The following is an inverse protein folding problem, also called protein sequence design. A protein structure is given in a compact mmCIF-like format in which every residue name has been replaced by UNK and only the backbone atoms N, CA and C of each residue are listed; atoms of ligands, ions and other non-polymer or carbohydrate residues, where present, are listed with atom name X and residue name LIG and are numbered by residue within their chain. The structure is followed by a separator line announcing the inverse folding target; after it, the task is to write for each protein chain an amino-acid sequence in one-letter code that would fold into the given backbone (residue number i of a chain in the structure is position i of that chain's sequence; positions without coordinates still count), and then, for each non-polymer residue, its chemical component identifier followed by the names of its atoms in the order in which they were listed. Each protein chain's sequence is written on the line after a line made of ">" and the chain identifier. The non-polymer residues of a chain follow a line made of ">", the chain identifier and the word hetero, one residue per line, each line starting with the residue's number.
data_IF_708620524310
#
_entry.id   IF_708620524310
#
_cell.length_a   1.000
_cell.length_b   1.000
_cell.length_c   1.000
_cell.angle_alpha   90.00
_cell.angle_beta   90.00
_cell.angle_gamma   90.00
#
_symmetry.space_group_name_H-M   'P 1'
#
loop_
_entity.id
_entity.type
_entity.pdbx_description
1 polymer ?
#
# COMPACT_ATOMS: atom_id res chain seq x y z
N UNK A 1 -15.80 -30.13 30.44
CA UNK A 1 -14.60 -29.79 30.22
C UNK A 1 -14.21 -28.25 29.45
N UNK A 2 -13.65 -27.35 29.67
CA UNK A 2 -13.90 -26.05 29.52
C UNK A 2 -13.10 -25.90 28.08
N UNK A 3 -14.15 -25.14 27.15
CA UNK A 3 -13.54 -24.28 25.84
C UNK A 3 -12.45 -23.36 26.19
N UNK A 4 -10.94 -23.59 25.49
CA UNK A 4 -10.33 -22.89 25.66
C UNK A 4 -10.36 -21.92 24.28
N UNK A 5 -10.86 -20.56 24.65
CA UNK A 5 -10.84 -19.87 23.44
C UNK A 5 -9.53 -19.19 23.26
N UNK A 6 -8.61 -20.07 22.06
CA UNK A 6 -7.55 -18.92 21.58
C UNK A 6 -7.58 -18.42 20.79
N UNK A 7 -7.36 -17.01 21.18
CA UNK A 7 -7.62 -15.43 20.62
C UNK A 7 -6.83 -15.14 19.81
N UNK A 8 -7.15 -14.54 18.03
CA UNK A 8 -6.17 -14.38 17.37
C UNK A 8 -5.22 -12.98 17.75
N UNK A 9 -4.42 -13.02 18.44
CA UNK A 9 -3.43 -11.58 18.53
C UNK A 9 -2.28 -12.09 18.16
N UNK A 10 -1.57 -12.78 17.09
CA UNK A 10 -0.57 -12.65 16.57
C UNK A 10 -0.51 -11.74 15.13
N UNK A 11 -0.73 -10.48 15.22
CA UNK A 11 0.16 -9.11 14.45
C UNK A 11 1.47 -10.07 14.11
N UNK A 12 1.79 -10.01 12.80
CA UNK A 12 2.84 -10.93 12.57
C UNK A 12 4.01 -9.58 12.92
N UNK A 13 5.31 -10.26 13.79
CA UNK A 13 5.75 -9.22 14.67
C UNK A 13 6.89 -8.33 13.84
N UNK A 14 6.81 -7.18 14.04
CA UNK A 14 7.31 -6.46 12.88
C UNK A 14 9.09 -7.12 12.58
N UNK A 15 9.81 -7.19 11.51
CA UNK A 15 10.40 -7.82 11.12
C UNK A 15 12.26 -6.64 11.70
N UNK A 16 13.14 -7.66 12.08
CA UNK A 16 14.02 -6.98 12.75
C UNK A 16 15.01 -5.98 12.15
N UNK A 17 15.04 -5.08 13.11
CA UNK A 17 15.86 -3.77 12.17
C UNK A 17 17.32 -4.33 11.74
N UNK A 18 17.51 -3.90 10.59
CA UNK A 18 18.32 -4.11 9.30
C UNK A 18 19.77 -3.11 9.97
N UNK A 19 20.57 -3.71 10.50
CA UNK A 19 22.14 -3.04 11.02
C UNK A 19 22.76 -2.89 10.08
N UNK A 20 22.98 -3.77 9.19
CA UNK A 20 23.99 -3.52 8.03
C UNK A 20 22.99 -3.88 7.05
N UNK A 21 23.62 -3.03 5.57
CA UNK A 21 23.03 -3.11 4.31
C UNK A 21 23.17 -4.57 3.91
N UNK A 22 21.96 -5.45 3.34
CA UNK A 22 21.70 -6.75 2.93
C UNK A 22 22.66 -6.67 1.56
N UNK A 23 23.21 -8.07 1.38
CA UNK A 23 24.05 -8.28 0.21
C UNK A 23 22.91 -7.52 -1.21
N UNK A 24 23.61 -6.98 -2.31
CA UNK A 24 23.09 -6.75 -3.54
C UNK A 24 22.82 -7.64 -4.47
N UNK A 25 21.36 -8.06 -4.92
CA UNK A 25 21.84 -9.34 -5.88
C UNK A 25 22.39 -8.50 -6.67
N UNK A 26 21.91 -7.67 -7.47
CA UNK A 26 22.60 -7.33 -8.97
C UNK A 26 24.21 -7.03 -9.12
N UNK A 27 25.22 -7.14 -8.19
CA UNK A 27 26.68 -7.26 -7.83
C UNK A 27 26.95 -5.32 -8.49
N UNK A 28 26.34 -4.63 -8.08
CA UNK A 28 26.37 -3.06 -8.25
C UNK A 28 26.39 -2.76 -6.44
N UNK A 29 27.06 -1.42 -6.60
CA UNK A 29 27.65 -0.77 -5.78
C UNK A 29 26.00 -0.49 -4.73
N UNK A 30 26.69 -0.37 -2.98
CA UNK A 30 25.52 -0.35 -1.88
C UNK A 30 25.58 1.14 -1.87
N UNK A 31 24.70 2.23 -1.88
CA UNK A 31 24.54 3.27 -1.61
C UNK A 31 24.29 3.30 -0.06
N UNK A 32 24.84 3.92 0.49
CA UNK A 32 24.71 4.63 1.90
C UNK A 32 23.93 5.59 2.24
N UNK A 33 22.66 5.60 2.52
CA UNK A 33 22.01 7.00 3.20
C UNK A 33 21.78 6.81 4.80
N UNK A 34 22.86 8.23 5.31
CA UNK A 34 22.96 8.51 6.36
C UNK A 34 22.88 10.19 7.20
N UNK A 35 21.83 10.52 7.28
CA UNK A 35 21.57 12.06 7.16
C UNK A 35 23.08 12.34 8.69
N UNK A 36 23.33 11.57 9.45
CA UNK A 36 24.04 11.54 10.88
C UNK A 36 25.89 11.67 10.14
N UNK A 37 26.08 10.79 9.31
CA UNK A 37 27.18 10.35 8.92
C UNK A 37 27.75 11.18 7.65
N UNK A 38 28.62 12.13 7.37
CA UNK A 38 29.45 13.10 6.26
C UNK A 38 29.99 12.46 5.59
N UNK A 39 29.77 11.22 5.24
CA UNK A 39 30.79 10.55 4.01
C UNK A 39 29.41 9.20 3.55
N UNK A 40 28.21 9.97 4.37
CA UNK A 40 26.79 8.91 3.19
C UNK A 40 25.95 9.91 2.58
N UNK A 41 25.24 9.31 2.01
CA UNK A 41 24.34 10.45 0.99
C UNK A 41 23.43 11.18 1.82
N UNK A 42 23.12 12.08 2.04
CA UNK A 42 22.64 12.72 3.59
C UNK A 42 20.80 12.78 3.05
N UNK A 43 20.40 12.00 2.53
CA UNK A 43 19.33 11.99 1.70
C UNK A 43 18.93 10.60 0.78
N UNK A 44 17.65 9.98 1.00
CA UNK A 44 17.48 8.97 -0.13
C UNK A 44 17.15 9.45 -1.71
N UNK A 45 17.04 10.22 -2.38
CA UNK A 45 16.75 11.53 -3.36
C UNK A 45 18.68 11.52 -4.13
N UNK A 46 19.35 11.61 -3.32
CA UNK A 46 20.60 12.19 -2.99
C UNK A 46 21.42 11.01 -4.01
N UNK A 47 21.37 10.02 -2.69
CA UNK A 47 21.29 8.35 -3.46
C UNK A 47 20.70 7.67 -5.09
N UNK A 48 19.20 7.79 -4.95
CA UNK A 48 18.97 7.91 -5.62
C UNK A 48 19.30 8.09 -7.77
N UNK A 49 19.70 9.61 -7.22
CA UNK A 49 20.18 10.39 -8.63
C UNK A 49 21.36 9.77 -8.89
N UNK A 50 22.49 9.04 -8.33
CA UNK A 50 23.55 8.41 -8.70
C UNK A 50 23.52 7.25 -8.79
N UNK A 51 22.54 6.63 -8.26
CA UNK A 51 21.91 5.34 -8.44
C UNK A 51 22.32 4.71 -10.09
N UNK A 52 22.64 3.53 -10.46
CA UNK A 52 22.95 2.65 -11.44
C UNK A 52 22.08 1.55 -11.66
N UNK A 53 21.37 1.06 -12.87
CA UNK A 53 20.59 -0.32 -12.97
C UNK A 53 21.07 -1.13 -11.61
N UNK A 54 22.27 -1.60 -11.26
CA UNK A 54 22.31 -2.71 -10.68
C UNK A 54 22.79 -2.57 -9.29
N UNK A 55 22.92 -1.30 -9.13
CA UNK A 55 23.09 -0.55 -7.62
C UNK A 55 21.93 -0.47 -6.52
N UNK A 56 22.23 -0.75 -5.59
CA UNK A 56 21.32 -0.76 -4.27
C UNK A 56 21.41 0.23 -3.15
N UNK A 57 20.16 0.71 -2.77
CA UNK A 57 20.07 1.79 -1.88
C UNK A 57 19.73 1.19 -0.69
N UNK A 58 20.66 1.43 0.48
CA UNK A 58 20.23 1.34 2.08
C UNK A 58 20.06 2.56 3.01
N UNK A 59 18.93 2.79 3.46
CA UNK A 59 18.98 3.63 4.07
C UNK A 59 18.73 3.46 5.57
N UNK A 60 19.66 4.26 6.37
CA UNK A 60 20.31 3.64 7.77
C UNK A 60 18.61 4.54 8.83
N UNK A 61 18.75 3.89 10.10
CA UNK A 61 17.72 4.22 10.36
C UNK A 61 17.29 6.04 10.92
N UNK A 62 16.41 6.59 10.69
CA UNK A 62 15.79 8.14 10.24
C UNK A 62 15.12 8.83 10.21
N UNK A 63 14.87 10.02 10.09
CA UNK A 63 13.51 10.75 9.99
C UNK A 63 14.12 11.55 8.65
N UNK A 64 13.64 11.83 7.38
CA UNK A 64 14.56 12.38 6.41
C UNK A 64 13.25 12.76 5.54
N UNK A 65 13.29 14.67 5.79
CA UNK A 65 12.63 15.12 4.67
C UNK A 65 12.57 15.44 2.87
N UNK A 66 12.17 14.12 2.18
CA UNK A 66 12.71 14.33 1.20
C UNK A 66 11.65 13.68 0.05
N UNK A 67 11.79 14.01 -0.99
CA UNK A 67 11.07 13.58 -2.53
C UNK A 67 11.87 12.29 -2.84
N UNK A 68 11.39 10.63 -3.11
CA UNK A 68 11.73 9.99 -4.31
C UNK A 68 11.12 10.23 -5.53
N UNK A 69 11.47 10.44 -6.51
CA UNK A 69 11.29 10.17 -7.89
C UNK A 69 11.99 9.30 -8.87
N UNK A 70 11.18 8.80 -8.98
CA UNK A 70 11.51 7.18 -9.90
C UNK A 70 11.21 7.12 -11.24
N UNK A 71 11.98 7.29 -12.37
CA UNK A 71 11.36 7.26 -13.37
C UNK A 71 12.04 5.79 -14.16
N UNK A 72 11.91 4.93 -15.19
CA UNK A 72 12.42 4.38 -16.40
C UNK A 72 13.72 3.62 -15.97
N UNK A 73 13.89 3.54 -14.67
CA UNK A 73 14.98 2.25 -14.71
C UNK A 73 14.18 1.46 -13.57
N UNK A 74 15.15 0.40 -13.09
CA UNK A 74 14.73 -0.21 -11.90
C UNK A 74 15.51 -0.08 -10.93
N UNK A 75 14.91 -0.07 -10.00
CA UNK A 75 15.06 0.71 -7.90
C UNK A 75 15.29 -0.48 -7.48
N UNK A 76 16.29 -0.77 -6.51
CA UNK A 76 16.69 -1.02 -5.44
C UNK A 76 16.69 -0.62 -3.86
N UNK A 77 16.15 -0.10 -3.03
CA UNK A 77 15.79 1.00 -2.46
C UNK A 77 15.31 0.10 -0.93
N UNK A 78 16.23 0.27 -0.21
CA UNK A 78 16.00 -1.05 1.40
C UNK A 78 16.24 -0.10 2.40
N UNK A 79 15.42 0.49 3.64
CA UNK A 79 15.26 0.92 4.75
C UNK A 79 15.54 0.18 5.68
N UNK A 80 16.26 0.53 6.68
CA UNK A 80 16.12 0.11 7.80
C UNK A 80 15.64 -1.35 8.66
N UNK A 81 14.15 -1.18 8.19
CA UNK A 81 12.76 -1.27 9.10
C UNK A 81 11.46 -0.20 8.92
N UNK A 82 10.79 -0.71 8.78
CA UNK A 82 9.12 0.78 8.23
C UNK A 82 9.12 1.54 9.56
N UNK A 83 9.51 1.04 11.14
CA UNK A 83 9.48 2.14 12.19
C UNK A 83 10.85 2.50 12.57
N UNK A 84 11.72 2.79 11.63
CA UNK A 84 13.29 3.33 11.57
C UNK A 84 13.56 4.28 10.72
N UNK A 85 12.79 3.89 9.80
CA UNK A 85 12.82 4.77 8.16
C UNK A 85 11.77 5.52 8.26
N UNK A 86 11.60 6.86 8.09
CA UNK A 86 11.02 7.73 8.16
C UNK A 86 10.80 8.36 6.83
N UNK A 87 10.27 8.49 5.62
CA UNK A 87 10.70 9.36 4.58
C UNK A 87 9.22 10.80 4.56
N UNK A 88 9.55 11.76 4.78
CA UNK A 88 8.37 12.39 4.73
C UNK A 88 8.72 13.99 3.68
N UNK A 89 7.61 14.36 3.56
CA UNK A 89 7.70 15.36 2.58
C UNK A 89 6.12 16.64 3.15
N UNK A 90 6.73 17.75 2.92
CA UNK A 90 5.52 19.04 3.12
C UNK A 90 4.84 19.17 1.61
N UNK A 91 5.56 19.33 0.62
CA UNK A 91 5.92 19.78 -0.37
C UNK A 91 4.44 19.03 -1.65
N UNK A 92 5.05 17.50 -1.18
CA UNK A 92 4.09 16.57 -2.28
C UNK A 92 4.26 15.34 -1.61
N UNK A 93 3.73 14.43 -2.17
CA UNK A 93 3.43 13.07 -2.30
C UNK A 93 5.49 12.37 -1.86
N UNK A 94 5.59 11.84 -1.00
CA UNK A 94 7.26 11.78 -0.45
C UNK A 94 7.95 10.37 -1.52
N UNK A 95 6.84 9.14 -2.21
CA UNK A 95 7.49 8.60 -3.19
C UNK A 95 6.22 9.08 -4.28
N UNK A 96 7.03 8.86 -5.58
CA UNK A 96 6.64 8.79 -6.67
C UNK A 96 7.40 7.73 -7.90
N UNK A 97 7.00 6.97 -8.54
CA UNK A 97 7.17 5.78 -9.63
C UNK A 97 6.45 5.93 -10.98
N UNK A 98 7.46 6.39 -11.30
CA UNK A 98 7.13 6.18 -13.12
C UNK A 98 7.62 5.04 -14.12
N UNK A 99 6.80 4.24 -14.64
CA UNK A 99 7.02 3.22 -15.71
C UNK A 99 8.47 2.43 -15.41
N UNK A 100 8.43 2.31 -13.79
CA UNK A 100 9.69 1.62 -13.26
C UNK A 100 9.58 0.37 -14.13
N UNK A 101 10.52 -0.74 -14.60
CA UNK A 101 10.32 -2.03 -14.98
C UNK A 101 10.77 -2.77 -13.67
N UNK A 102 11.44 -2.62 -12.91
CA UNK A 102 11.45 -3.86 -12.01
C UNK A 102 11.93 -2.69 -10.68
N UNK A 103 12.39 -3.44 -9.49
CA UNK A 103 13.04 -3.71 -8.08
C UNK A 103 12.13 -3.79 -7.30
N UNK A 104 12.89 -3.44 -5.96
CA UNK A 104 12.47 -3.84 -4.73
C UNK A 104 12.25 -2.74 -3.75
N UNK A 105 11.28 -1.93 -3.41
CA UNK A 105 11.49 -0.95 -2.15
C UNK A 105 10.95 -1.60 -0.80
N UNK A 106 11.44 -1.51 0.24
CA UNK A 106 10.97 -2.42 1.77
C UNK A 106 11.60 -1.95 2.73
N UNK A 107 11.26 -1.71 3.79
CA UNK A 107 11.22 -1.30 5.14
C UNK A 107 11.37 -0.17 5.34
N UNK A 108 10.76 1.00 4.92
CA UNK A 108 10.50 2.09 5.41
C UNK A 108 8.86 2.83 5.56
N UNK A 109 8.73 4.00 6.15
CA UNK A 109 7.54 4.33 6.41
C UNK A 109 7.71 5.66 5.59
N UNK A 110 6.54 5.59 4.51
CA UNK A 110 6.31 6.91 3.58
C UNK A 110 5.02 7.74 4.41
N UNK A 111 5.52 9.47 4.56
CA UNK A 111 4.57 10.26 5.31
C UNK A 111 4.37 11.42 4.60
N UNK A 112 3.09 11.81 4.40
CA UNK A 112 2.45 13.02 4.01
C UNK A 112 2.49 14.03 4.81
N UNK A 113 2.79 15.29 5.08
CA UNK A 113 2.64 15.99 6.12
C UNK A 113 2.62 17.56 5.50
N UNK A 114 2.02 17.72 3.92
CA UNK A 114 1.81 18.74 3.58
C UNK A 114 -0.18 19.10 3.62
N UNK A 115 -0.67 20.65 2.54
CA UNK A 115 -1.73 20.79 3.32
C UNK A 115 -2.67 20.48 1.42
N UNK A 116 -1.66 20.07 0.94
CA UNK A 116 -2.42 19.94 -0.76
C UNK A 116 -2.87 18.22 -0.73
N UNK A 117 -3.37 18.32 -1.57
CA UNK A 117 -3.88 17.00 -2.04
C UNK A 117 -3.28 16.25 -2.81
N UNK A 118 -2.20 15.49 -1.62
CA UNK A 118 -1.47 13.99 -2.48
C UNK A 118 -1.54 12.86 -1.71
N UNK A 119 -1.60 11.90 -2.45
CA UNK A 119 -1.13 10.65 -1.47
C UNK A 119 0.38 10.11 -0.82
N UNK A 120 0.45 9.56 -0.33
CA UNK A 120 2.30 9.50 0.56
C UNK A 120 2.99 8.42 -0.87
N UNK A 121 2.43 7.22 -1.37
CA UNK A 121 3.25 6.76 -2.11
C UNK A 121 1.74 6.88 -4.05
N UNK A 122 2.65 7.15 -4.66
CA UNK A 122 1.58 7.32 -6.60
C UNK A 122 2.57 6.18 -7.09
N UNK A 123 2.19 5.42 -8.21
CA UNK A 123 2.63 4.26 -8.43
C UNK A 123 1.98 4.53 -9.94
N UNK A 124 2.52 4.88 -10.94
CA UNK A 124 2.21 5.07 -12.52
C UNK A 124 2.59 3.88 -13.44
N UNK A 125 1.99 3.25 -14.12
CA UNK A 125 2.78 1.98 -15.14
C UNK A 125 3.93 1.29 -15.19
N UNK A 126 4.60 0.90 -13.69
CA UNK A 126 5.44 0.38 -13.15
C UNK A 126 5.08 -0.95 -12.83
N UNK A 127 6.21 -1.67 -12.75
CA UNK A 127 6.04 -3.09 -12.05
C UNK A 127 7.44 -3.04 -10.73
N UNK A 128 7.04 -3.44 -9.88
CA UNK A 128 7.92 -3.29 -8.96
C UNK A 128 7.23 -4.37 -7.83
N UNK A 129 8.34 -4.51 -6.65
CA UNK A 129 7.58 -5.39 -5.44
C UNK A 129 7.85 -3.98 -4.20
N UNK A 130 6.93 -3.55 -3.94
CA UNK A 130 6.81 -2.86 -2.72
C UNK A 130 6.33 -3.63 -1.32
N UNK A 131 7.40 -3.70 -0.54
CA UNK A 131 7.18 -4.79 0.95
C UNK A 131 7.86 -4.13 1.71
N UNK A 132 6.56 -4.47 3.53
CA UNK A 132 7.52 -3.92 4.64
C UNK A 132 7.23 -2.80 4.53
N UNK A 133 6.89 -2.03 4.25
CA UNK A 133 6.17 -0.37 3.98
C UNK A 133 5.37 -0.11 4.50
N UNK A 134 5.71 1.08 5.08
CA UNK A 134 4.03 2.03 5.83
C UNK A 134 3.95 3.02 4.73
N UNK A 135 2.87 3.58 4.33
CA UNK A 135 1.85 4.82 3.84
C UNK A 135 1.30 5.07 4.49
N UNK A 136 1.31 6.73 4.97
CA UNK A 136 0.40 7.16 6.13
C UNK A 136 0.18 8.71 5.70
N UNK A 137 -0.58 9.17 6.78
CA UNK A 137 -1.18 10.78 6.48
C UNK A 137 -1.22 11.48 5.27
N UNK A 138 -1.65 11.05 3.86
CA UNK A 138 -1.81 10.99 2.98
C UNK A 138 -3.29 11.75 3.01
N UNK A 139 -3.36 12.86 2.42
CA UNK A 139 -4.60 13.80 2.11
C UNK A 139 -5.65 13.55 1.33
N UNK A 140 -5.00 12.64 0.45
CA UNK A 140 -5.91 11.96 -0.43
C UNK A 140 -5.48 10.30 -0.16
N UNK A 141 -5.37 9.25 -0.90
CA UNK A 141 -5.65 7.84 -0.20
C UNK A 141 -3.69 7.21 -0.29
N UNK A 142 -3.52 6.61 0.93
CA UNK A 142 -2.39 6.41 1.14
C UNK A 142 -1.41 5.81 -0.14
N UNK A 143 -1.87 5.13 -0.96
CA UNK A 143 -0.97 4.39 -2.27
C UNK A 143 -2.15 4.53 -3.17
N UNK A 144 -1.77 5.42 -4.65
CA UNK A 144 -2.79 5.33 -5.88
C UNK A 144 -1.81 4.04 -6.77
N UNK A 145 -2.17 3.73 -7.47
CA UNK A 145 -1.82 2.86 -8.07
C UNK A 145 -2.48 2.73 -9.56
N UNK A 146 -2.00 3.32 -10.66
CA UNK A 146 -2.78 3.45 -12.08
C UNK A 146 -2.25 3.58 -13.46
N UNK A 147 -2.70 3.01 -14.20
CA UNK A 147 -2.09 2.96 -15.56
C UNK A 147 -2.85 1.45 -16.28
N UNK A 148 -2.62 1.42 -17.59
CA UNK A 148 -2.83 0.55 -17.99
C UNK A 148 -1.96 -1.14 -18.04
N UNK A 149 -0.67 -0.27 -17.94
CA UNK A 149 0.27 -0.98 -17.60
C UNK A 149 1.16 -1.24 -16.29
N UNK A 150 0.13 -0.87 -15.08
CA UNK A 150 1.01 -1.07 -13.75
C UNK A 150 0.74 -1.87 -13.47
N UNK A 151 2.09 -2.87 -12.94
CA UNK A 151 0.99 -3.96 -12.32
C UNK A 151 1.98 -4.17 -11.01
N UNK A 152 2.89 -3.65 -10.25
CA UNK A 152 3.29 -3.65 -8.64
C UNK A 152 2.89 -4.74 -8.09
N UNK A 153 3.67 -5.22 -7.16
CA UNK A 153 3.38 -6.80 -6.12
C UNK A 153 3.72 -5.85 -4.73
N UNK A 154 2.48 -5.26 -3.60
CA UNK A 154 2.77 -4.72 -2.69
C UNK A 154 2.37 -5.98 -1.52
N UNK A 155 3.35 -5.82 -0.75
CA UNK A 155 3.22 -7.32 0.01
C UNK A 155 3.62 -6.75 1.02
N UNK A 156 2.91 -7.60 2.37
CA UNK A 156 3.38 -7.24 3.91
C UNK A 156 3.29 -5.29 4.07
N UNK A 157 2.57 -4.51 3.63
CA UNK A 157 2.66 -3.22 3.84
C UNK A 157 1.49 -2.74 4.81
N UNK A 158 1.65 -1.68 5.69
CA UNK A 158 0.65 -1.04 5.89
C UNK A 158 0.15 0.10 5.62
N UNK A 159 -1.05 0.45 5.70
CA UNK A 159 -1.73 1.87 4.83
C UNK A 159 -2.74 2.06 6.17
N UNK A 160 -2.38 3.52 6.21
CA UNK A 160 -3.09 4.06 7.28
C UNK A 160 -3.34 5.21 7.53
N UNK A 161 -4.31 5.49 8.33
CA UNK A 161 -4.52 7.26 8.63
C UNK A 161 -4.46 8.15 7.52
N UNK A 162 -4.83 7.71 6.21
CA UNK A 162 -4.82 8.81 5.15
C UNK A 162 -6.74 9.31 5.09
N UNK A 163 -6.67 10.27 4.72
CA UNK A 163 -8.07 10.97 4.44
C UNK A 163 -9.07 10.65 3.65
N UNK A 164 -8.44 9.37 2.76
CA UNK A 164 -9.39 8.67 1.75
C UNK A 164 -9.43 7.63 1.98
N UNK A 165 -9.11 6.71 0.82
CA UNK A 165 -8.87 4.74 1.06
C UNK A 165 -7.23 4.55 1.21
N UNK A 166 -7.28 3.53 1.99
CA UNK A 166 -5.71 2.91 2.18
C UNK A 166 -5.02 2.98 0.72
N UNK A 167 -5.25 2.20 -0.12
CA UNK A 167 -4.76 1.69 -1.41
C UNK A 167 -6.43 1.93 -2.34
N UNK A 168 -5.89 2.69 -3.22
CA UNK A 168 -6.66 3.38 -4.27
C UNK A 168 -6.10 2.69 -5.64
N UNK A 169 -6.81 1.75 -6.82
CA UNK A 169 -5.98 0.77 -7.79
C UNK A 169 -6.93 1.74 -9.07
N UNK A 170 -6.97 2.06 -10.12
CA UNK A 170 -7.68 2.48 -11.31
C UNK A 170 -6.88 2.85 -12.91
N UNK A 171 -7.86 3.35 -13.79
CA UNK A 171 -7.08 3.56 -14.80
C UNK A 171 -6.46 2.40 -15.46
N UNK A 172 -6.92 1.39 -15.63
CA UNK A 172 -6.61 0.13 -15.71
C UNK A 172 -5.40 -0.76 -15.01
N UNK A 173 -4.70 -0.23 -13.97
CA UNK A 173 -4.30 -0.97 -13.35
C UNK A 173 -4.74 -2.81 -12.81
N UNK A 174 -3.26 -3.70 -12.58
CA UNK A 174 -3.86 -4.60 -12.20
C UNK A 174 -2.26 -5.20 -11.70
N UNK A 175 -2.44 -4.46 -9.89
CA UNK A 175 -1.37 -4.74 -9.08
C UNK A 175 -1.88 -6.05 -8.51
N UNK A 176 -1.06 -6.52 -7.55
CA UNK A 176 -0.92 -7.88 -6.93
C UNK A 176 -0.82 -7.27 -5.16
N UNK A 177 -1.79 -7.40 -4.76
CA UNK A 177 -1.92 -6.97 -2.99
C UNK A 177 -2.04 -8.29 -2.12
N UNK A 178 -1.11 -8.70 -1.42
CA UNK A 178 -0.90 -9.78 -0.78
C UNK A 178 -0.78 -8.87 0.84
N UNK A 179 -1.62 -9.92 2.09
CA UNK A 179 -0.96 -9.51 2.85
C UNK A 179 -0.94 -8.16 3.53
N UNK A 180 -1.58 -6.95 2.90
CA UNK A 180 -1.46 -5.59 3.41
C UNK A 180 -2.44 -5.72 4.31
N UNK A 181 -2.38 -4.43 5.61
CA UNK A 181 -3.17 -4.34 6.79
C UNK A 181 -3.65 -2.71 6.28
N UNK A 182 -4.80 -2.68 5.99
CA UNK A 182 -5.18 -1.07 5.79
C UNK A 182 -6.35 -0.94 7.03
N UNK A 183 -5.73 0.39 7.61
CA UNK A 183 -6.79 0.60 8.48
C UNK A 183 -6.61 2.12 9.17
N UNK A 184 -7.87 2.31 9.88
CA UNK A 184 -8.25 4.11 10.25
C UNK A 184 -7.93 4.99 9.04
N UNK A 185 -8.09 4.31 7.78
CA UNK A 185 -8.42 5.47 6.36
C UNK A 185 -9.73 6.01 6.94
N UNK A 186 -9.89 6.93 6.41
CA UNK A 186 -11.33 7.78 6.29
C UNK A 186 -12.35 7.16 5.52
N UNK A 187 -12.00 7.06 4.14
CA UNK A 187 -13.13 6.22 3.24
C UNK A 187 -12.80 4.60 3.56
N UNK A 188 -12.08 3.84 2.26
CA UNK A 188 -12.06 2.67 2.63
C UNK A 188 -10.84 2.03 2.69
N UNK A 189 -10.76 0.76 3.22
CA UNK A 189 -9.58 0.07 2.92
C UNK A 189 -8.95 0.12 1.51
N UNK A 190 -9.40 -0.94 0.80
CA UNK A 190 -9.02 -0.61 -1.17
C UNK A 190 -10.31 -0.67 -1.11
N UNK A 191 -9.64 0.33 -2.43
CA UNK A 191 -10.83 0.85 -3.06
C UNK A 191 -10.05 0.39 -4.88
N UNK A 192 -11.26 -0.02 -6.00
CA UNK A 192 -10.83 -0.13 -7.25
C UNK A 192 -11.78 0.47 -8.13
N UNK A 193 -11.40 1.36 -8.88
CA UNK A 193 -12.44 1.64 -10.28
C UNK A 193 -12.14 1.41 -11.36
N UNK A 194 -13.27 2.02 -12.02
CA UNK A 194 -12.96 1.87 -13.83
C UNK A 194 -12.98 0.22 -14.52
N UNK A 195 -13.62 0.52 -15.83
CA UNK A 195 -13.12 -0.62 -16.23
C UNK A 195 -11.68 -1.28 -16.63
N UNK A 196 -11.02 -2.68 -17.03
CA UNK A 196 -10.15 -3.20 -17.26
C UNK A 196 -9.21 -2.67 -16.04
N UNK A 197 -9.55 -1.97 -14.73
CA UNK A 197 -8.75 -2.18 -13.83
C UNK A 197 -9.18 -3.64 -12.71
N UNK A 198 -8.05 -4.59 -12.07
CA UNK A 198 -8.04 -5.63 -12.33
C UNK A 198 -6.83 -5.97 -10.96
N UNK A 199 -7.18 -5.57 -10.08
CA UNK A 199 -6.35 -6.21 -8.81
C UNK A 199 -6.12 -7.70 -8.49
N UNK A 200 -5.78 -8.13 -7.91
CA UNK A 200 -5.31 -9.34 -7.06
C UNK A 200 -5.69 -9.20 -5.33
N UNK A 201 -6.66 -9.38 -4.89
CA UNK A 201 -6.66 -8.97 -3.22
C UNK A 201 -6.49 -11.02 -2.41
N UNK A 202 -5.07 -10.75 -2.09
CA UNK A 202 -4.76 -11.87 -1.31
C UNK A 202 -4.62 -11.90 -0.23
N UNK A 203 -5.47 -12.33 1.15
CA UNK A 203 -4.86 -12.44 2.85
C UNK A 203 -4.87 -10.24 3.08
N UNK A 204 -5.43 -9.59 2.41
CA UNK A 204 -5.34 -8.42 2.84
C UNK A 204 -6.08 -8.25 4.21
N UNK A 205 -5.33 -7.42 5.58
CA UNK A 205 -6.67 -7.22 6.46
C UNK A 205 -6.85 -5.80 6.01
N UNK A 206 -8.14 -5.42 6.15
CA UNK A 206 -9.18 -3.94 6.04
C UNK A 206 -9.65 -3.95 7.26
N UNK A 207 -9.26 -3.11 8.60
CA UNK A 207 -10.43 -3.12 9.82
C UNK A 207 -9.84 -1.38 10.34
N UNK A 208 -11.35 -1.07 10.93
CA UNK A 208 -11.28 0.13 11.73
C UNK A 208 -11.49 1.63 10.18
N UNK A 209 -11.47 1.25 9.17
CA UNK A 209 -11.88 2.21 7.94
C UNK A 209 -13.34 3.01 8.98
N UNK A 210 -13.27 4.25 8.25
CA UNK A 210 -14.58 5.01 8.76
C UNK A 210 -15.73 4.79 7.67
N UNK A 211 -15.46 4.11 6.36
CA UNK A 211 -16.55 3.71 5.53
C UNK A 211 -16.63 2.50 5.83
N UNK A 212 -16.19 1.60 4.69
CA UNK A 212 -16.06 -0.05 4.60
C UNK A 212 -14.73 -0.93 4.01
N UNK A 213 -14.64 -2.03 4.70
CA UNK A 213 -13.24 -2.91 3.85
C UNK A 213 -12.43 -2.77 2.94
N UNK A 214 -13.34 -3.40 1.59
CA UNK A 214 -13.06 -3.23 0.19
C UNK A 214 -14.53 -2.58 -0.42
N UNK A 215 -14.32 -1.33 -1.64
CA UNK A 215 -14.91 -1.03 -2.71
C UNK A 215 -14.89 -1.11 -4.14
N UNK A 216 -15.62 -2.03 -4.87
CA UNK A 216 -15.10 -1.85 -6.15
C UNK A 216 -16.67 -1.46 -6.95
N UNK A 217 -16.29 -0.09 -7.80
CA UNK A 217 -16.97 0.22 -8.35
C UNK A 217 -16.50 1.12 -10.17
N UNK A 218 -17.91 1.59 -10.70
CA UNK A 218 -17.73 1.88 -11.83
C UNK A 218 -16.79 0.95 -13.22
N UNK A 219 -17.48 -0.53 -13.06
CA UNK A 219 -16.70 -1.16 -14.10
C UNK A 219 -15.47 -2.34 -13.35
N UNK A 220 -15.03 -1.58 -12.24
CA UNK A 220 -13.95 -2.40 -11.51
C UNK A 220 -14.21 -4.08 -11.12
N UNK A 221 -13.39 -4.56 -11.32
CA UNK A 221 -12.63 -6.46 -11.43
C UNK A 221 -11.98 -6.29 -10.41
N UNK A 222 -11.95 -7.53 -9.59
CA UNK A 222 -10.94 -7.85 -8.46
C UNK A 222 -11.18 -9.17 -8.07
N UNK A 223 -10.01 -10.11 -7.68
CA UNK A 223 -9.64 -10.99 -7.36
C UNK A 223 -10.17 -11.02 -5.67
N UNK A 224 -10.84 -11.72 -5.07
CA UNK A 224 -10.90 -11.33 -3.32
C UNK A 224 -10.73 -12.86 -2.73
N UNK A 225 -9.35 -13.42 -2.38
CA UNK A 225 -9.19 -14.56 -1.85
C UNK A 225 -8.55 -14.24 -0.19
N UNK A 226 -9.22 -15.03 0.66
CA UNK A 226 -8.64 -15.02 1.74
C UNK A 226 -8.39 -13.62 2.62
N UNK A 227 -9.02 -12.86 2.34
CA UNK A 227 -8.91 -11.36 2.78
C UNK A 227 -10.13 -11.26 4.19
N UNK A 228 -9.94 -10.71 5.43
CA UNK A 228 -10.18 -10.31 6.07
C UNK A 228 -10.85 -8.51 6.17
N UNK A 229 -11.75 -8.63 6.26
CA UNK A 229 -12.42 -7.14 6.88
C UNK A 229 -13.23 -7.08 8.05
N UNK A 230 -13.07 -6.26 9.01
CA UNK A 230 -14.03 -6.26 10.18
C UNK A 230 -13.57 -4.63 10.81
N UNK A 231 -14.46 -4.64 12.09
CA UNK A 231 -14.32 -3.44 12.38
C UNK A 231 -14.39 -2.21 11.62
N UNK A 232 -14.85 -2.14 10.81
CA UNK A 232 -15.32 -0.65 9.37
C UNK A 232 -16.59 -0.26 10.10
N UNK A 233 -16.97 0.85 9.72
CA UNK A 233 -17.65 1.55 10.48
C UNK A 233 -18.97 0.74 9.83
N UNK A 234 -18.80 0.69 8.25
CA UNK A 234 -20.38 0.43 7.36
C UNK A 234 -20.13 -1.13 7.03
N UNK A 235 -19.39 -1.66 6.02
CA UNK A 235 -19.46 -3.07 5.46
C UNK A 235 -18.18 -4.00 5.31
N UNK A 236 -18.18 -4.77 5.40
CA UNK A 236 -17.31 -5.32 4.91
C UNK A 236 -16.65 -5.56 3.23
N UNK A 237 -17.32 -5.48 2.40
CA UNK A 237 -17.36 -5.33 0.59
C UNK A 237 -18.68 -4.45 0.75
N UNK A 238 -18.05 -3.40 -0.80
CA UNK A 238 -19.16 -2.63 -1.11
C UNK A 238 -18.90 -3.19 -2.80
N UNK A 239 -19.86 -2.99 -3.70
CA UNK A 239 -20.07 -3.12 -5.21
C UNK A 239 -20.73 -2.34 -5.46
N UNK A 240 -20.58 -2.04 -7.09
CA UNK A 240 -22.14 -1.59 -7.89
C UNK A 240 -22.30 -2.64 -8.68
N UNK A 241 -23.63 -2.19 -9.45
CA UNK A 241 -23.96 -3.96 -10.32
C UNK A 241 -22.88 -4.43 -11.56
N UNK A 242 -22.08 -3.24 -11.94
CA UNK A 242 -21.60 -3.28 -13.12
C UNK A 242 -20.27 -3.78 -12.49
N UNK A 243 -19.42 -4.17 -11.51
CA UNK A 243 -18.60 -4.65 -10.96
C UNK A 243 -18.24 -6.28 -10.88
N UNK A 244 -17.23 -6.69 -11.15
CA UNK A 244 -17.21 -7.86 -11.08
C UNK A 244 -16.00 -8.39 -9.94
N UNK A 245 -16.34 -9.74 -9.30
CA UNK A 245 -15.22 -10.29 -8.03
C UNK A 245 -15.15 -11.94 -8.87
N UNK A 246 -13.83 -12.05 -8.35
CA UNK A 246 -13.21 -14.02 -8.80
C UNK A 246 -13.00 -14.01 -7.12
N UNK A 247 -13.84 -15.03 -6.34
CA UNK A 247 -14.85 -16.28 -7.11
C UNK A 247 -16.08 -14.64 -7.04
N UNK A 248 -17.16 -15.56 -7.89
CA UNK A 248 -18.49 -14.97 -7.82
C UNK A 248 -18.85 -14.65 -6.73
N UNK A 249 -20.22 -13.47 -6.83
CA UNK A 249 -20.38 -13.13 -5.28
C UNK A 249 -21.24 -13.99 -4.07
N UNK A 250 -21.53 -15.29 -4.55
CA UNK A 250 -22.53 -16.00 -3.84
C UNK A 250 -21.13 -17.01 -3.36
N UNK A 251 -20.09 -17.31 -3.56
CA UNK A 251 -19.07 -17.77 -3.07
C UNK A 251 -17.99 -16.65 -2.36
N UNK A 252 -18.12 -15.30 -2.61
CA UNK A 252 -17.42 -14.48 -1.73
C UNK A 252 -16.71 -14.39 0.01
N UNK A 253 -17.83 -14.96 0.43
CA UNK A 253 -18.34 -15.06 2.05
C UNK A 253 -17.69 -16.67 2.47
N UNK A 254 -17.33 -17.86 1.73
CA UNK A 254 -16.66 -18.57 1.51
C UNK A 254 -15.46 -18.38 1.68
N UNK A 255 -14.71 -17.93 0.70
CA UNK A 255 -13.48 -17.19 0.35
C UNK A 255 -12.71 -16.31 1.29
N UNK A 256 -14.09 -15.62 1.80
CA UNK A 256 -13.39 -14.12 3.13
C UNK A 256 -13.85 -14.18 4.31
N UNK A 257 -13.20 -13.19 5.46
CA UNK A 257 -14.10 -13.58 6.07
C UNK A 257 -14.28 -11.55 6.75
N UNK A 258 -15.40 -11.38 6.01
CA UNK A 258 -16.09 -9.98 6.02
C UNK A 258 -16.68 -9.96 7.36
N UNK A 259 -16.60 -10.14 8.34
CA UNK A 259 -17.45 -9.90 9.62
C UNK A 259 -17.02 -8.87 10.50
N UNK A 260 -18.06 -8.80 11.71
CA UNK A 260 -18.35 -7.45 12.51
C UNK A 260 -18.02 -6.41 11.99
N UNK A 261 -18.44 -6.14 10.96
CA UNK A 261 -19.08 -4.84 9.62
C UNK A 261 -20.52 -4.47 10.45
N UNK A 262 -20.58 -3.23 11.12
CA UNK A 262 -21.93 -2.90 11.52
C UNK A 262 -23.46 -3.24 10.63
N UNK A 263 -22.89 -2.72 8.88
CA UNK A 263 -24.18 -2.73 8.44
C UNK A 263 -24.36 -4.33 7.93
N UNK A 264 -23.17 -5.06 7.89
CA UNK A 264 -23.30 -6.58 7.37
C UNK A 264 -21.82 -6.63 6.22
N UNK A 265 -21.83 -7.98 5.94
CA UNK A 265 -20.81 -8.74 5.36
C UNK A 265 -20.40 -7.59 3.72
N UNK A 266 -21.42 -7.76 2.36
CA UNK A 266 -21.67 -7.28 1.31
C UNK A 266 -22.61 -6.55 0.81
N UNK A 267 -22.71 -5.26 0.61
CA UNK A 267 -23.34 -4.99 -0.20
C UNK A 267 -23.41 -4.42 -1.71
N UNK A 268 -24.15 -4.73 -2.43
CA UNK A 268 -24.54 -4.42 -4.14
C UNK A 268 -25.30 -2.68 -4.04
N UNK A 269 -24.47 -1.78 -4.82
CA UNK A 269 -25.49 -0.16 -4.70
C UNK A 269 -24.97 0.44 -5.90
N UNK A 270 -26.01 1.11 -6.39
CA UNK A 270 -26.13 2.01 -7.00
C UNK A 270 -25.15 3.33 -6.67
N UNK A 271 -24.90 3.27 -5.74
CA UNK A 271 -24.62 4.78 -4.56
C UNK A 271 -24.05 4.70 -3.76
N UNK A 272 -22.60 3.64 -4.11
CA UNK A 272 -21.45 2.99 -3.45
C UNK A 272 -20.54 4.49 -2.66
N UNK A 273 -20.57 5.38 -3.63
CA UNK A 273 -19.68 6.84 -2.08
C UNK A 273 -21.22 8.20 -1.98
N UNK A 274 -22.15 7.98 -2.02
CA UNK A 274 -23.31 8.31 -1.51
C UNK A 274 -23.38 8.90 -0.08
N UNK A 275 -22.60 8.31 1.13
CA UNK A 275 -22.08 8.90 2.41
C UNK A 275 -20.77 9.18 2.38
N UNK A 276 -19.84 9.86 0.86
CA UNK A 276 -18.69 10.56 1.22
C UNK A 276 -19.14 11.93 1.88
N UNK A 277 -18.80 12.55 2.38
CA UNK A 277 -18.66 14.35 2.62
C UNK A 277 -19.89 14.51 4.08
N UNK A 278 -20.75 13.00 4.42
CA UNK A 278 -21.02 13.95 5.68
C UNK A 278 -20.63 13.40 6.83
#
# INVERSE_FOLDING_TARGET
>A
MPNTHSSPSDSPGNPPVLNEPPPNPGGGKTLIVDHADSTCYPRPSAALKDAGPDDQIFVRPGIYEDRLFGTQQPIQLIGAGRDHVQIFSRRSGPLYLQQIPSGRISGMTFRYVGSDQHSAINIFDSTCTITQCRATDGLLSGIVIYGPNCRPSLIENEVCQNRESGIFCFAGAQPYLAKNVCFDNHHFGLAVRDDGTRPDFLKNVCHHNMLSGILLFHGAQAMLLENECYDNCHWGLVMTPDSKSTPEPDQLLSCNALTQNPRGACIVTEQPLGEIGR
#
